data_IF_313659136052
#
_entry.id   IF_313659136052
#
_cell.length_a   1.000
_cell.length_b   1.000
_cell.length_c   1.000
_cell.angle_alpha   90.00
_cell.angle_beta   90.00
_cell.angle_gamma   90.00
#
_symmetry.space_group_name_H-M   'P 1'
#
loop_
_entity.id
_entity.type
_entity.pdbx_description
1 polymer ?
#
# COMPACT_ATOMS: atom_id res chain seq x y z
N UNK A 1 6.75 -0.74 -22.51
CA UNK A 1 7.37 -1.04 -20.83
C UNK A 1 6.38 0.22 -20.33
N UNK A 2 5.67 0.44 -19.49
CA UNK A 2 5.01 2.15 -19.29
C UNK A 2 5.69 2.44 -18.03
N UNK A 3 6.71 3.50 -18.24
CA UNK A 3 7.44 3.95 -17.45
C UNK A 3 6.60 5.04 -15.73
N UNK A 4 6.95 4.96 -14.76
CA UNK A 4 6.72 5.20 -13.69
C UNK A 4 5.97 6.92 -13.84
N UNK A 5 6.82 7.22 -14.77
CA UNK A 5 6.80 9.15 -15.07
C UNK A 5 5.17 9.14 -16.00
N UNK A 6 4.90 8.31 -16.68
CA UNK A 6 3.56 8.42 -17.17
C UNK A 6 2.76 8.22 -16.38
N UNK A 7 2.91 7.18 -15.47
CA UNK A 7 1.73 7.09 -14.49
C UNK A 7 1.59 7.79 -13.74
N UNK A 8 2.66 8.57 -12.97
CA UNK A 8 2.53 9.86 -11.82
C UNK A 8 1.98 11.45 -12.50
N UNK A 9 1.92 11.19 -14.29
CA UNK A 9 1.51 12.69 -14.55
C UNK A 9 -0.01 12.44 -14.76
N UNK A 10 -0.78 11.74 -14.41
CA UNK A 10 -2.10 11.72 -13.76
C UNK A 10 -2.56 12.31 -13.00
N UNK A 11 -1.91 12.13 -11.73
CA UNK A 11 -1.94 12.79 -10.41
C UNK A 11 -1.15 13.99 -10.17
N UNK A 12 -1.99 15.35 -9.79
CA UNK A 12 -1.28 16.72 -9.02
C UNK A 12 -0.37 16.47 -8.08
N UNK A 13 1.09 16.22 -8.03
CA UNK A 13 1.64 15.60 -6.98
C UNK A 13 2.64 16.86 -7.07
N UNK A 14 2.55 17.55 -5.62
CA UNK A 14 3.86 18.48 -5.58
C UNK A 14 4.88 17.66 -4.36
N UNK A 15 6.13 17.98 -4.59
CA UNK A 15 7.23 17.16 -3.52
C UNK A 15 7.72 17.46 -3.03
N UNK A 16 7.68 17.24 -1.55
CA UNK A 16 7.92 17.59 -0.20
C UNK A 16 9.32 16.56 0.16
N UNK A 17 10.16 17.17 1.22
CA UNK A 17 10.83 16.45 2.21
C UNK A 17 10.37 16.73 2.77
N UNK A 18 10.41 14.84 3.51
CA UNK A 18 9.74 14.71 4.99
C UNK A 18 11.21 14.55 6.15
N UNK A 19 11.44 14.96 7.08
CA UNK A 19 12.62 14.45 8.13
C UNK A 19 11.74 12.90 8.83
N UNK A 20 12.73 12.15 8.86
CA UNK A 20 12.11 10.78 9.47
C UNK A 20 11.27 10.69 10.35
N UNK A 21 11.36 11.73 11.38
CA UNK A 21 10.41 11.83 12.61
C UNK A 21 9.06 12.31 12.42
N UNK A 22 8.76 12.75 11.30
CA UNK A 22 7.48 13.17 10.82
C UNK A 22 6.92 11.67 9.92
N UNK A 23 7.91 10.86 9.56
CA UNK A 23 7.40 9.85 8.73
C UNK A 23 7.31 8.67 9.55
N UNK A 24 6.83 8.76 11.07
CA UNK A 24 6.75 7.34 11.74
C UNK A 24 5.81 6.28 11.40
N UNK A 25 4.24 7.31 10.76
CA UNK A 25 3.06 6.46 10.64
C UNK A 25 3.59 5.38 9.01
N UNK A 26 4.19 5.69 8.23
CA UNK A 26 4.27 5.47 6.60
C UNK A 26 5.41 4.27 7.09
N UNK A 27 6.37 4.40 8.32
CA UNK A 27 7.46 3.91 8.49
C UNK A 27 6.71 2.57 9.09
N UNK A 28 6.51 2.53 10.51
CA UNK A 28 5.34 1.85 10.97
C UNK A 28 4.28 1.00 10.47
N UNK A 29 3.84 1.37 9.11
CA UNK A 29 3.13 0.76 8.41
C UNK A 29 3.68 -0.19 7.35
N UNK A 30 4.48 0.61 7.03
CA UNK A 30 5.87 -0.21 5.81
C UNK A 30 6.69 -1.26 6.52
N UNK A 31 6.47 -0.87 7.47
CA UNK A 31 7.22 -2.03 8.51
C UNK A 31 6.98 -3.24 9.26
N UNK A 32 5.62 -3.43 8.90
CA UNK A 32 4.82 -4.31 9.80
C UNK A 32 5.18 -5.96 8.75
N UNK A 33 5.88 -6.06 9.44
CA UNK A 33 5.16 -8.05 9.10
C UNK A 33 4.05 -8.29 9.87
N UNK A 34 3.13 -9.21 8.45
CA UNK A 34 2.09 -9.64 9.23
C UNK A 34 2.71 -10.64 10.48
N UNK A 35 2.92 -10.60 11.65
CA UNK A 35 3.06 -11.20 12.80
C UNK A 35 3.40 -10.64 14.38
N UNK A 36 3.81 -9.17 14.66
CA UNK A 36 3.95 -9.11 15.80
C UNK A 36 4.09 -7.89 16.56
N UNK A 37 2.80 -7.27 16.50
CA UNK A 37 2.41 -5.88 17.14
C UNK A 37 1.36 -6.40 17.80
N UNK A 38 1.46 -7.09 19.14
CA UNK A 38 0.62 -7.09 20.91
C UNK A 38 1.38 -5.62 21.37
N UNK A 39 1.19 -4.81 21.15
CA UNK A 39 1.57 -3.62 22.58
C UNK A 39 2.02 -2.36 22.43
N UNK A 40 1.85 -1.53 21.19
CA UNK A 40 1.75 -0.71 21.26
C UNK A 40 0.50 0.08 20.23
N UNK A 41 -0.60 0.94 20.81
CA UNK A 41 -1.26 1.86 20.70
C UNK A 41 -0.92 2.73 19.19
N UNK A 42 -0.78 2.40 17.83
CA UNK A 42 -0.57 3.42 16.88
C UNK A 42 -1.40 4.36 16.89
N UNK A 43 -1.91 5.89 17.06
CA UNK A 43 -2.82 6.70 16.67
C UNK A 43 -3.18 7.00 15.21
N UNK A 44 -3.56 5.98 14.44
CA UNK A 44 -3.57 6.53 12.88
C UNK A 44 -4.90 6.97 12.83
N UNK A 45 -4.77 8.09 12.49
CA UNK A 45 -6.04 8.65 12.13
C UNK A 45 -6.92 7.74 11.08
N UNK A 46 -7.84 7.22 11.33
CA UNK A 46 -8.62 6.62 10.29
C UNK A 46 -9.38 7.57 9.61
N UNK A 47 -8.92 7.95 8.43
CA UNK A 47 -9.83 8.45 7.20
C UNK A 47 -11.68 8.07 7.06
N UNK A 48 -12.17 8.63 7.73
CA UNK A 48 -13.16 8.36 7.84
C UNK A 48 -14.27 7.80 7.03
N UNK A 49 -14.27 8.62 5.85
CA UNK A 49 -15.02 8.29 4.30
C UNK A 49 -13.97 7.16 3.85
N UNK A 50 -13.28 6.80 3.74
CA UNK A 50 -12.95 5.62 3.15
C UNK A 50 -13.63 4.09 3.64
N UNK A 51 -14.28 3.89 2.97
CA UNK A 51 -15.27 2.52 3.13
C UNK A 51 -14.42 1.51 2.56
N UNK A 52 -13.72 0.88 3.53
CA UNK A 52 -12.40 0.17 3.88
C UNK A 52 -13.39 -1.72 3.36
N UNK A 53 -12.97 -1.72 1.60
CA UNK A 53 -13.27 -2.80 1.51
C UNK A 53 -13.24 -4.06 2.23
N UNK A 54 -13.46 -5.26 2.46
CA UNK A 54 -13.23 -6.10 3.33
C UNK A 54 -11.79 -6.54 2.52
N UNK A 55 -11.12 -7.40 3.48
CA UNK A 55 -9.93 -8.16 2.87
C UNK A 55 -10.00 -9.13 2.13
N UNK A 56 -11.22 -9.54 1.93
CA UNK A 56 -11.41 -10.69 0.58
C UNK A 56 -11.65 -10.14 -0.96
N UNK A 57 -12.37 -8.66 -0.74
CA UNK A 57 -12.83 -8.00 -1.79
C UNK A 57 -11.44 -6.97 -2.21
N UNK A 58 -10.43 -6.32 -1.15
CA UNK A 58 -9.45 -5.88 -1.70
C UNK A 58 -8.38 -7.23 -2.15
N UNK A 59 -8.36 -8.45 -2.01
CA UNK A 59 -7.76 -9.50 -2.39
C UNK A 59 -8.01 -9.80 -4.07
N UNK A 60 -9.58 -9.84 -4.09
CA UNK A 60 -9.87 -10.10 -5.62
C UNK A 60 -9.67 -8.74 -6.36
N UNK A 61 -10.22 -7.40 -6.03
CA UNK A 61 -9.95 -6.39 -6.70
C UNK A 61 -8.11 -6.49 -7.11
N UNK A 62 -7.26 -6.45 -6.05
CA UNK A 62 -5.71 -6.91 -6.32
C UNK A 62 -5.53 -8.05 -7.66
N UNK A 63 -5.70 -8.90 -7.72
CA UNK A 63 -5.59 -10.54 -8.54
C UNK A 63 -6.36 -9.57 -9.85
N UNK A 64 -7.54 -8.91 -9.76
CA UNK A 64 -8.27 -8.70 -11.56
C UNK A 64 -7.66 -6.99 -11.48
N UNK A 65 -6.56 -6.24 -11.07
CA UNK A 65 -6.17 -5.40 -11.08
C UNK A 65 -5.22 -5.83 -12.88
N UNK A 66 -5.29 -4.81 -13.46
CA UNK A 66 -4.53 -5.27 -15.33
C UNK A 66 -3.27 -5.23 -15.11
N UNK A 67 -2.76 -3.95 -13.86
CA UNK A 67 -1.38 -3.98 -14.07
C UNK A 67 -0.51 -4.04 -12.70
N UNK A 68 -1.22 -4.73 -11.62
CA UNK A 68 -0.36 -5.36 -10.01
C UNK A 68 -1.16 -6.82 -10.36
N UNK A 69 -1.85 -7.25 -10.63
CA UNK A 69 -2.51 -9.00 -10.36
C UNK A 69 -1.37 -9.72 -10.71
N UNK A 70 -0.06 -9.64 -11.75
CA UNK A 70 0.51 -10.32 -11.81
C UNK A 70 1.62 -10.54 -10.82
N UNK A 71 2.10 -9.69 -10.14
CA UNK A 71 2.56 -9.27 -8.75
C UNK A 71 1.99 -10.30 -7.49
N UNK A 72 0.79 -10.13 -7.59
CA UNK A 72 -0.19 -11.21 -6.42
C UNK A 72 -0.37 -12.12 -6.77
N UNK A 73 0.12 -12.77 -8.41
CA UNK A 73 0.43 -14.17 -8.66
C UNK A 73 1.34 -14.24 -8.03
N UNK A 74 2.70 -13.75 -8.87
CA UNK A 74 3.82 -13.87 -8.94
C UNK A 74 4.17 -14.65 -7.44
N UNK A 75 3.75 -14.01 -6.38
CA UNK A 75 3.99 -13.63 -4.53
C UNK A 75 3.16 -15.26 -4.45
N UNK A 76 2.09 -15.48 -5.05
CA UNK A 76 1.20 -16.73 -4.43
C UNK A 76 2.14 -17.99 -5.06
N UNK A 77 2.25 -17.75 -5.97
CA UNK A 77 3.41 -19.19 -6.97
C UNK A 77 4.86 -17.99 -7.12
N UNK A 78 5.70 -18.14 -6.32
CA UNK A 78 6.90 -18.16 -7.31
C UNK A 78 7.95 -18.74 -8.45
N UNK A 79 7.04 -19.82 -8.60
CA UNK A 79 7.61 -20.79 -9.51
C UNK A 79 7.37 -20.83 -10.93
N UNK A 80 6.41 -19.96 -10.70
CA UNK A 80 5.56 -19.67 -12.57
C UNK A 80 7.13 -18.78 -13.40
#
# INVERSE_FOLDING_TARGET
MITWALKLAEFNIEWEHRPGTQNTIADVMSRNPIESIIGEKVNCAIIRDLVLSSRDQLIEEQKTDPELGHIYRYLESPEG
#
